data_IF_134526828657
#
_entry.id   IF_134526828657
#
_cell.length_a   1.000
_cell.length_b   1.000
_cell.length_c   1.000
_cell.angle_alpha   90.00
_cell.angle_beta   90.00
_cell.angle_gamma   90.00
#
_symmetry.space_group_name_H-M   'P 1'
#
loop_
_entity.id
_entity.type
_entity.pdbx_description
1 polymer ?
#
# COMPACT_ATOMS: atom_id res chain seq x y z
N UNK A 1 29.91 16.91 3.82
CA UNK A 1 29.13 15.77 4.83
C UNK A 1 27.84 15.44 3.83
N UNK A 2 27.32 14.22 3.78
CA UNK A 2 26.34 13.53 2.22
C UNK A 2 25.31 13.53 3.66
N UNK A 3 24.14 13.99 3.15
CA UNK A 3 22.78 14.17 4.58
C UNK A 3 22.51 12.84 4.80
N UNK A 4 23.32 11.78 4.57
CA UNK A 4 23.11 10.47 4.65
C UNK A 4 23.95 9.60 4.84
N UNK A 5 23.92 8.56 5.95
CA UNK A 5 25.16 7.64 6.67
C UNK A 5 26.10 8.59 7.89
N UNK A 6 24.86 9.00 8.05
CA UNK A 6 25.48 9.73 9.72
C UNK A 6 24.77 9.10 10.53
N UNK A 7 25.75 8.14 11.62
CA UNK A 7 24.82 7.23 12.17
C UNK A 7 24.63 7.85 13.97
N UNK A 8 25.13 9.17 13.98
CA UNK A 8 25.05 9.15 15.35
C UNK A 8 24.17 11.01 15.62
N UNK A 9 22.96 10.65 15.36
CA UNK A 9 21.97 12.37 14.82
C UNK A 9 20.99 11.22 15.38
N UNK A 10 20.36 11.88 16.55
CA UNK A 10 18.52 11.74 16.78
C UNK A 10 17.63 11.78 15.59
N UNK A 11 17.80 12.24 14.88
CA UNK A 11 16.76 12.66 13.75
C UNK A 11 16.50 11.78 12.22
N UNK A 12 17.71 10.97 12.72
CA UNK A 12 18.41 9.65 11.67
C UNK A 12 16.78 8.87 11.70
N UNK A 13 16.59 8.09 10.32
CA UNK A 13 15.54 7.70 10.34
C UNK A 13 15.92 6.45 9.26
N UNK A 14 15.29 4.85 9.24
CA UNK A 14 16.26 3.62 8.96
C UNK A 14 14.73 3.74 7.41
N UNK A 15 14.92 4.00 6.56
CA UNK A 15 14.12 4.10 5.26
C UNK A 15 13.73 2.46 4.39
N UNK A 16 14.77 1.54 4.63
CA UNK A 16 15.03 0.33 4.51
C UNK A 16 14.77 -0.67 5.85
N UNK A 17 14.13 -1.16 6.52
CA UNK A 17 13.59 -2.04 7.28
C UNK A 17 13.86 -3.77 7.15
N UNK A 18 13.69 -3.71 5.90
CA UNK A 18 13.91 -5.31 5.39
C UNK A 18 14.69 -5.51 3.92
N UNK A 19 14.89 -6.64 4.06
CA UNK A 19 15.57 -7.22 2.77
C UNK A 19 14.51 -7.43 1.47
N UNK A 20 13.43 -7.35 2.29
CA UNK A 20 11.93 -7.47 0.93
C UNK A 20 11.03 -5.62 0.68
N UNK A 21 11.79 -5.20 -0.42
CA UNK A 21 11.29 -3.98 -0.29
C UNK A 21 9.73 -3.98 -0.49
N UNK A 22 9.19 -5.22 -1.50
CA UNK A 22 7.58 -5.37 -1.84
C UNK A 22 7.20 -5.58 -0.24
N UNK A 23 7.39 -5.91 0.45
CA UNK A 23 6.69 -6.02 1.92
C UNK A 23 6.71 -4.55 2.43
N UNK A 24 7.21 -3.75 2.30
CA UNK A 24 7.40 -2.67 2.76
C UNK A 24 6.05 -1.53 2.19
N UNK A 25 5.54 -1.73 1.32
CA UNK A 25 4.27 -1.33 0.82
C UNK A 25 3.48 -0.08 2.19
N UNK A 26 2.94 -1.31 2.90
CA UNK A 26 1.80 -0.50 3.94
C UNK A 26 2.67 -0.14 4.91
N UNK A 27 3.78 -0.23 5.43
CA UNK A 27 4.79 0.87 6.37
C UNK A 27 4.89 2.12 5.43
N UNK A 28 4.76 2.43 3.99
CA UNK A 28 5.20 3.69 3.21
C UNK A 28 3.87 4.13 3.56
N UNK A 29 2.68 3.16 3.17
CA UNK A 29 1.25 4.33 2.63
C UNK A 29 1.11 4.47 4.33
N UNK A 30 1.47 3.97 5.47
CA UNK A 30 0.93 4.85 6.35
C UNK A 30 1.71 5.99 6.76
N UNK A 31 3.25 5.87 6.01
CA UNK A 31 3.87 6.69 6.68
C UNK A 31 3.05 8.35 5.72
N UNK A 32 3.06 7.83 4.12
CA UNK A 32 2.67 9.46 3.70
C UNK A 32 1.19 9.73 4.45
N UNK A 33 0.30 8.71 4.65
CA UNK A 33 -1.18 9.02 5.39
C UNK A 33 -1.10 9.53 6.36
N UNK A 34 0.20 9.62 7.89
CA UNK A 34 0.26 10.55 8.90
C UNK A 34 0.93 12.07 7.91
N UNK A 35 1.64 12.21 7.48
CA UNK A 35 2.12 12.82 6.72
C UNK A 35 1.26 13.73 6.42
N UNK A 36 -0.21 13.10 5.19
CA UNK A 36 -1.01 13.54 4.58
C UNK A 36 -1.74 14.90 5.49
N UNK A 37 -1.90 13.47 6.91
CA UNK A 37 -3.20 14.04 7.97
C UNK A 37 -2.55 15.44 8.53
N UNK A 38 -1.32 15.51 9.08
CA UNK A 38 -0.83 16.08 9.92
C UNK A 38 -0.54 17.68 9.04
N UNK A 39 -0.13 17.56 7.88
CA UNK A 39 -0.21 18.41 7.03
C UNK A 39 -1.83 18.88 6.76
N UNK A 40 -2.38 18.38 6.67
CA UNK A 40 -3.88 18.56 5.96
C UNK A 40 -5.05 19.69 7.82
N UNK A 41 -4.34 19.04 8.66
CA UNK A 41 -4.63 19.33 9.86
C UNK A 41 -4.52 20.52 9.76
N UNK A 42 -2.84 20.94 9.99
CA UNK A 42 -2.38 22.34 10.13
C UNK A 42 -2.82 23.58 9.38
N UNK A 43 -2.80 23.30 7.83
CA UNK A 43 -3.73 23.80 7.00
C UNK A 43 -5.06 24.21 7.40
N UNK A 44 -6.18 23.19 7.93
CA UNK A 44 -7.49 23.86 7.79
C UNK A 44 -7.79 24.13 8.89
N UNK A 45 -6.51 23.91 10.06
CA UNK A 45 -6.72 24.76 11.18
C UNK A 45 -6.03 26.04 11.21
N UNK A 46 -5.78 26.36 10.74
CA UNK A 46 -5.05 27.99 9.70
C UNK A 46 -6.47 28.98 9.35
N UNK A 47 -6.13 30.12 9.84
CA UNK A 47 -7.37 31.38 9.59
C UNK A 47 -7.21 31.10 7.76
N UNK A 48 -5.61 31.53 7.47
CA UNK A 48 -5.88 31.14 5.59
C UNK A 48 -4.78 30.00 5.32
N UNK A 49 -4.42 29.77 4.37
CA UNK A 49 -3.42 29.36 3.57
C UNK A 49 -3.30 29.14 2.19
N UNK A 50 -2.28 29.17 1.77
CA UNK A 50 -1.76 29.53 0.12
C UNK A 50 -2.33 28.44 -0.88
N UNK A 51 -2.73 28.46 -1.80
CA UNK A 51 -3.32 27.29 -2.52
C UNK A 51 -2.26 26.26 -2.52
N UNK A 52 -0.94 26.70 -3.21
CA UNK A 52 0.22 25.64 -3.52
C UNK A 52 0.80 24.61 -1.93
N UNK A 53 0.66 25.40 -1.04
CA UNK A 53 0.79 24.48 0.60
C UNK A 53 -0.20 23.51 0.09
N UNK A 54 -1.28 23.47 -0.06
CA UNK A 54 -2.37 22.17 0.03
C UNK A 54 -2.05 21.10 -1.48
N UNK A 55 -1.20 21.80 -2.30
CA UNK A 55 -1.07 20.32 -3.55
C UNK A 55 0.13 19.35 -2.35
N UNK A 56 0.51 19.28 -2.31
CA UNK A 56 1.83 18.29 -1.43
C UNK A 56 0.43 17.57 -0.35
N UNK A 57 -0.52 17.86 -0.12
CA UNK A 57 -1.59 17.18 0.98
C UNK A 57 -2.03 16.40 0.06
N UNK A 58 -2.49 16.64 -1.43
CA UNK A 58 -3.14 16.01 -2.33
C UNK A 58 -2.22 15.07 -3.12
N UNK A 59 -0.91 14.84 -3.46
CA UNK A 59 -0.74 14.00 -3.36
C UNK A 59 0.04 13.30 -2.88
N UNK A 60 0.51 13.66 -1.33
CA UNK A 60 0.18 12.63 -0.30
C UNK A 60 -0.84 11.36 0.19
N UNK A 61 -2.01 11.91 0.19
CA UNK A 61 -3.02 10.94 0.51
C UNK A 61 -3.35 10.12 -1.05
N UNK A 62 -3.26 10.64 -2.29
CA UNK A 62 -2.66 9.98 -3.56
C UNK A 62 -1.92 9.03 -3.21
N UNK A 63 -0.82 9.29 -3.12
CA UNK A 63 0.02 7.99 -3.05
C UNK A 63 -0.04 6.92 -1.87
N UNK A 64 -0.45 7.49 -0.74
CA UNK A 64 -0.96 6.91 0.25
C UNK A 64 -1.59 6.09 0.00
N UNK A 65 -2.72 5.87 -0.71
CA UNK A 65 -3.49 5.16 -1.40
C UNK A 65 -3.08 4.17 -2.16
N UNK A 66 -2.57 4.62 -3.44
CA UNK A 66 -2.20 3.48 -3.71
C UNK A 66 -0.84 2.61 -3.64
N UNK A 67 -0.04 3.23 -2.96
CA UNK A 67 0.69 2.07 -2.17
C UNK A 67 0.13 0.96 -1.38
N UNK A 68 -0.81 1.81 -0.66
CA UNK A 68 -2.09 0.77 -0.28
C UNK A 68 -2.67 -0.25 -0.33
N UNK A 69 -3.33 0.37 -1.71
CA UNK A 69 -4.10 -1.08 -2.78
C UNK A 69 -3.01 -1.93 -3.53
N UNK A 70 -1.19 -1.46 -3.54
CA UNK A 70 -0.30 -2.44 -4.44
C UNK A 70 0.11 -3.09 -2.95
N UNK A 71 0.42 -2.92 -1.50
CA UNK A 71 0.29 -3.57 -0.54
C UNK A 71 -0.59 -4.83 -0.48
N UNK A 72 -1.86 -4.54 -0.31
CA UNK A 72 -2.99 -5.79 -0.73
C UNK A 72 -3.09 -6.59 -1.81
N UNK A 73 -2.38 -6.64 -2.60
CA UNK A 73 -2.32 -7.22 -4.02
C UNK A 73 -0.91 -7.97 -3.26
N UNK A 74 0.39 -7.44 -3.25
CA UNK A 74 1.33 -8.25 -3.52
C UNK A 74 1.27 -8.84 -1.48
N UNK A 75 0.66 -8.35 -0.82
CA UNK A 75 0.44 -9.79 0.13
C UNK A 75 -0.54 -10.89 0.19
N UNK A 76 -1.45 -10.67 -1.02
CA UNK A 76 -2.24 -11.93 -1.72
C UNK A 76 -1.82 -13.12 -2.27
N UNK A 77 -0.51 -12.02 -3.21
CA UNK A 77 0.06 -12.64 -4.14
C UNK A 77 0.94 -13.92 -3.46
N UNK A 78 2.01 -13.14 -2.23
CA UNK A 78 2.65 -13.38 -0.96
C UNK A 78 2.06 -14.76 -0.39
N UNK A 79 0.58 -14.64 0.26
CA UNK A 79 -0.07 -15.83 0.58
C UNK A 79 -0.02 -16.73 -0.37
N UNK A 80 -0.54 -16.45 -1.08
CA UNK A 80 -1.28 -17.56 -2.55
C UNK A 80 0.38 -18.62 -2.84
N UNK A 81 1.28 -17.89 -3.01
CA UNK A 81 2.96 -18.66 -2.91
C UNK A 81 3.25 -19.13 -1.99
N UNK A 82 3.14 -19.16 -0.56
CA UNK A 82 3.10 -19.75 0.67
C UNK A 82 1.67 -21.03 0.70
N UNK A 83 1.02 -20.71 -0.07
CA UNK A 83 -0.29 -22.20 0.40
C UNK A 83 0.07 -22.88 -1.38
N UNK A 84 0.06 -22.44 -2.03
CA UNK A 84 0.17 -23.33 -3.42
C UNK A 84 1.25 -23.51 -4.83
N UNK A 85 2.58 -23.20 -3.60
CA UNK A 85 3.94 -23.33 -4.70
C UNK A 85 4.08 -22.51 -5.46
N UNK A 86 5.72 -21.73 -5.73
CA UNK A 86 5.86 -20.42 -5.67
C UNK A 86 6.45 -20.34 -7.50
N UNK A 87 4.79 -20.41 -8.25
CA UNK A 87 5.12 -20.61 -9.56
C UNK A 87 3.72 -19.49 -10.13
N UNK A 88 3.58 -19.07 -9.72
CA UNK A 88 2.81 -17.28 -9.96
C UNK A 88 3.94 -16.07 -10.07
N UNK A 89 4.14 -16.19 -11.35
CA UNK A 89 5.28 -15.07 -11.96
C UNK A 89 4.15 -13.75 -11.43
N UNK A 90 4.91 -13.23 -10.32
CA UNK A 90 4.48 -12.26 -9.64
C UNK A 90 4.50 -10.59 -10.37
N UNK A 91 4.22 -10.79 -11.88
CA UNK A 91 4.74 -9.33 -12.58
C UNK A 91 3.74 -8.59 -12.23
N UNK A 92 3.62 -7.97 -11.02
CA UNK A 92 2.85 -6.99 -11.37
C UNK A 92 3.42 -5.99 -12.05
N UNK A 93 2.28 -5.23 -12.90
CA UNK A 93 2.51 -4.21 -14.32
C UNK A 93 2.82 -2.98 -12.64
N UNK A 94 3.75 -2.35 -12.95
CA UNK A 94 4.36 -1.05 -12.34
C UNK A 94 3.28 -0.39 -12.95
N UNK A 95 1.63 -0.27 -12.52
CA UNK A 95 0.61 0.50 -12.98
C UNK A 95 0.39 1.81 -11.70
N UNK A 96 0.47 2.91 -11.96
CA UNK A 96 -0.27 3.59 -11.05
C UNK A 96 -1.63 3.85 -10.99
N UNK A 97 -2.43 3.72 -11.83
CA UNK A 97 -3.90 3.77 -11.97
C UNK A 97 -4.82 3.30 -10.91
N UNK A 98 -5.46 4.25 -10.23
CA UNK A 98 -6.23 3.41 -9.42
C UNK A 98 -7.17 2.70 -9.39
N UNK A 99 -8.19 3.04 -10.53
CA UNK A 99 -8.78 1.95 -10.73
C UNK A 99 -8.83 0.67 -11.58
N UNK A 100 -7.73 0.35 -11.85
CA UNK A 100 -7.30 -0.90 -12.34
C UNK A 100 -6.57 -1.81 -10.56
N UNK A 101 -6.06 -1.10 -9.83
CA UNK A 101 -5.49 -1.34 -9.21
C UNK A 101 -6.79 -2.00 -8.08
N UNK A 102 -8.04 -0.73 -7.64
CA UNK A 102 -9.19 -1.24 -7.02
C UNK A 102 -9.50 -2.31 -7.48
N UNK A 103 -9.70 -2.55 -8.92
CA UNK A 103 -10.41 -3.85 -9.19
C UNK A 103 -9.66 -5.09 -8.98
N UNK A 104 -8.00 -4.77 -8.81
CA UNK A 104 -6.84 -6.14 -8.83
C UNK A 104 -7.16 -6.49 -7.05
N UNK A 105 -7.79 -5.27 -6.22
CA UNK A 105 -7.62 -5.54 -4.70
C UNK A 105 -9.01 -6.12 -4.67
N UNK A 106 -9.96 -5.64 -5.47
CA UNK A 106 -11.30 -6.48 -4.93
C UNK A 106 -10.87 -7.90 -5.46
N UNK A 107 -10.81 -8.33 -6.64
CA UNK A 107 -10.41 -9.97 -7.02
C UNK A 107 -9.77 -10.93 -6.24
N UNK A 108 -8.58 -10.28 -5.66
CA UNK A 108 -7.96 -10.78 -4.20
C UNK A 108 -8.66 -11.05 -3.26
N UNK A 109 -8.97 -9.88 -2.74
CA UNK A 109 -9.50 -10.33 -1.32
C UNK A 109 -11.13 -11.03 -1.75
N UNK A 110 -11.78 -11.15 -2.36
CA UNK A 110 -12.37 -11.68 -2.74
C UNK A 110 -12.08 -13.15 -2.67
N UNK A 111 -11.51 -13.55 -3.28
CA UNK A 111 -10.54 -14.91 -3.08
C UNK A 111 -10.15 -15.44 -1.81
N UNK A 112 -9.30 -14.36 -1.11
CA UNK A 112 -8.90 -14.69 0.05
C UNK A 112 -10.31 -14.86 1.04
N UNK A 113 -10.95 -14.12 0.86
CA UNK A 113 -11.76 -14.11 2.27
C UNK A 113 -13.65 -13.78 1.21
N UNK A 114 -13.84 -15.05 0.94
CA UNK A 114 -15.18 -15.17 -0.17
C UNK A 114 -16.32 -14.93 0.67
N UNK A 115 -16.10 -15.26 2.26
CA UNK A 115 -17.83 -15.32 3.23
C UNK A 115 -17.21 -13.92 4.25
N UNK A 116 -16.61 -12.87 3.42
CA UNK A 116 -16.76 -11.67 4.74
C UNK A 116 -16.95 -10.46 3.42
N UNK A 117 -18.45 -10.63 4.18
CA UNK A 117 -19.74 -9.83 3.33
C UNK A 117 -19.34 -8.10 3.82
N UNK A 118 -18.20 -7.68 5.31
CA UNK A 118 -18.31 -6.24 4.79
C UNK A 118 -17.28 -5.75 3.97
N UNK A 119 -16.05 -6.63 3.23
CA UNK A 119 -15.53 -6.42 2.50
C UNK A 119 -16.09 -5.70 1.04
N UNK A 120 -16.89 -6.41 0.77
CA UNK A 120 -18.04 -5.46 -0.06
C UNK A 120 -18.51 -4.19 -0.39
N UNK A 121 -18.77 -3.53 0.75
CA UNK A 121 -19.08 -2.03 1.11
C UNK A 121 -17.63 -1.36 0.84
N UNK A 122 -16.62 -1.59 1.47
CA UNK A 122 -15.20 -0.94 1.67
C UNK A 122 -14.99 -1.07 -0.43
N UNK A 123 -15.19 -1.99 -0.48
CA UNK A 123 -14.67 -2.30 -2.10
C UNK A 123 -15.15 -1.05 -3.42
N UNK A 124 -16.58 -1.18 -2.53
CA UNK A 124 -17.66 0.42 -3.52
C UNK A 124 -17.34 1.58 -3.28
N UNK A 125 -16.81 1.56 -1.92
CA UNK A 125 -15.92 2.78 -1.62
C UNK A 125 -14.68 3.14 -1.97
N UNK A 126 -13.99 2.00 -2.23
CA UNK A 126 -12.44 2.24 -2.49
C UNK A 126 -12.80 2.33 -4.10
N UNK A 127 -13.67 1.76 -4.58
CA UNK A 127 -13.77 1.93 -6.57
C UNK A 127 -14.22 3.28 -6.92
N UNK A 128 -15.16 4.06 -5.91
CA UNK A 128 -15.78 5.27 -6.22
C UNK A 128 -14.56 6.47 -5.96
N UNK A 129 -13.74 6.51 -4.67
CA UNK A 129 -12.33 6.94 -4.38
C UNK A 129 -11.66 6.95 -5.94
N UNK A 130 -11.37 5.96 -5.84
CA UNK A 130 -10.43 5.69 -7.28
C UNK A 130 -10.93 6.29 -8.72
N UNK A 131 -12.35 6.38 -8.69
CA UNK A 131 -12.90 7.09 -10.33
C UNK A 131 -13.06 8.66 -9.75
N UNK A 132 -13.15 8.88 -8.65
CA UNK A 132 -12.72 10.46 -8.25
C UNK A 132 -11.58 10.98 -8.65
N UNK A 133 -9.97 10.22 -8.12
CA UNK A 133 -9.06 10.10 -8.61
C UNK A 133 -8.60 10.12 -10.19
N UNK A 134 -9.40 9.41 -10.52
CA UNK A 134 -9.15 9.19 -12.16
C UNK A 134 -9.30 10.69 -13.30
N UNK A 135 -10.38 10.98 -12.37
CA UNK A 135 -10.33 12.76 -12.77
C UNK A 135 -9.72 14.03 -12.37
N UNK A 136 -9.10 13.30 -10.96
CA UNK A 136 -8.38 14.41 -10.52
C UNK A 136 -7.17 14.49 -10.59
N UNK A 137 -6.44 13.44 -10.31
CA UNK A 137 -5.14 13.21 -10.97
C UNK A 137 -4.97 11.65 -11.09
N UNK A 138 -5.04 11.62 -12.90
CA UNK A 138 -5.04 10.16 -13.19
C UNK A 138 -4.11 9.13 -13.23
N UNK A 139 -2.45 10.01 -13.22
CA UNK A 139 -1.27 8.93 -13.69
C UNK A 139 -0.25 9.85 -12.19
N UNK A 140 -0.83 10.40 -11.21
CA UNK A 140 -0.04 10.72 -10.05
C UNK A 140 0.53 11.81 -10.33
N UNK A 141 1.13 12.32 -11.31
CA UNK A 141 1.89 13.43 -11.65
C UNK A 141 1.17 14.83 -11.03
N UNK A 142 -0.19 15.34 -11.46
CA UNK A 142 -1.01 16.84 -11.48
C UNK A 142 -0.32 17.46 -10.24
N UNK A 143 -0.35 17.12 -8.84
CA UNK A 143 -0.31 17.96 -7.71
C UNK A 143 1.34 18.05 -7.31
N UNK A 144 2.24 17.45 -8.25
CA UNK A 144 3.75 17.46 -8.79
C UNK A 144 4.27 18.38 -9.42
N UNK A 145 4.04 18.24 -10.61
CA UNK A 145 3.92 19.26 -12.09
C UNK A 145 2.83 20.00 -12.50
N UNK A 146 3.09 21.19 -12.79
CA UNK A 146 2.42 22.02 -14.12
C UNK A 146 1.50 21.61 -14.91
N UNK A 147 2.58 20.91 -15.59
CA UNK A 147 2.45 20.19 -17.03
C UNK A 147 2.99 18.85 -17.07
N UNK A 148 2.58 17.58 -17.68
CA UNK A 148 2.31 16.50 -18.23
C UNK A 148 3.81 16.14 -19.27
N UNK A 149 4.43 15.35 -19.27
CA UNK A 149 5.73 14.56 -20.19
C UNK A 149 4.85 15.20 -21.40
N UNK A 150 4.40 15.49 -21.61
CA UNK A 150 3.52 16.00 -23.17
C UNK A 150 3.92 17.73 -23.13
N UNK A 151 4.20 18.10 -21.87
CA UNK A 151 3.81 19.60 -21.87
C UNK A 151 2.67 20.38 -21.95
N UNK A 152 1.60 19.51 -21.57
CA UNK A 152 0.45 20.05 -21.61
C UNK A 152 0.03 20.28 -20.27
N UNK A 153 -0.98 20.96 -19.96
CA UNK A 153 -1.35 21.37 -18.19
C UNK A 153 -1.54 19.92 -17.46
N UNK A 154 -1.53 20.30 -16.44
CA UNK A 154 -1.51 18.40 -15.35
C UNK A 154 -2.84 18.45 -14.48
N UNK A 155 -3.35 19.35 -14.50
CA UNK A 155 -4.70 19.63 -13.86
C UNK A 155 -5.98 20.35 -14.68
N UNK A 156 -7.02 20.17 -14.69
CA UNK A 156 -8.11 20.83 -15.35
C UNK A 156 -7.97 23.02 -15.12
N UNK A 157 -8.22 23.21 -16.24
CA UNK A 157 -8.28 24.44 -15.66
C UNK A 157 -9.65 25.00 -15.01
N UNK A 158 -8.96 25.79 -14.15
CA UNK A 158 -9.92 26.41 -12.63
C UNK A 158 -10.58 24.87 -11.90
N UNK A 159 -9.33 23.78 -11.59
CA UNK A 159 -9.99 22.86 -11.19
C UNK A 159 -9.62 23.14 -9.70
N UNK A 160 -10.78 22.96 -8.44
CA UNK A 160 -11.17 23.05 -7.43
C UNK A 160 -11.33 21.97 -6.56
N UNK A 161 -10.12 22.21 -5.55
CA UNK A 161 -10.38 20.58 -4.57
C UNK A 161 -10.70 21.20 -2.91
N UNK A 162 -11.64 20.67 -2.00
CA UNK A 162 -12.15 20.86 -0.98
C UNK A 162 -11.10 19.86 -0.34
N UNK A 163 -9.88 20.85 0.34
CA UNK A 163 -8.97 19.72 1.19
C UNK A 163 -9.91 19.20 2.23
N UNK A 164 -10.80 20.30 3.14
CA UNK A 164 -11.32 18.88 4.38
C UNK A 164 -11.79 18.13 4.12
N UNK A 165 -12.97 17.80 3.04
CA UNK A 165 -13.43 16.98 2.55
C UNK A 165 -12.66 16.15 2.00
N UNK A 166 -11.58 16.34 1.24
CA UNK A 166 -10.57 15.45 0.71
C UNK A 166 -9.88 14.52 1.95
N UNK A 167 -9.24 15.60 2.81
CA UNK A 167 -8.64 14.99 4.30
C UNK A 167 -9.82 13.57 4.70
N UNK A 168 -10.42 14.21 4.95
CA UNK A 168 -11.73 13.43 5.76
C UNK A 168 -12.04 11.90 5.16
N UNK A 169 -12.26 12.28 4.02
CA UNK A 169 -13.06 10.56 3.03
C UNK A 169 -11.37 10.11 2.67
N UNK A 170 -10.17 10.49 2.53
CA UNK A 170 -9.17 9.98 2.83
C UNK A 170 -8.29 9.39 3.38
N UNK A 171 -8.52 9.95 5.22
CA UNK A 171 -8.57 9.62 6.39
C UNK A 171 -8.98 7.65 6.88
N UNK A 172 -10.34 8.10 6.42
CA UNK A 172 -11.51 7.56 7.00
C UNK A 172 -11.16 5.96 5.60
N UNK A 173 -10.82 5.84 4.65
CA UNK A 173 -10.83 5.09 3.95
C UNK A 173 -9.32 4.20 3.83
N UNK A 174 -8.10 5.07 4.36
CA UNK A 174 -7.12 4.82 4.34
C UNK A 174 -6.87 4.37 5.58
N UNK A 175 -7.41 4.30 6.51
CA UNK A 175 -7.42 3.70 8.19
C UNK A 175 -8.36 2.40 7.93
N UNK A 176 -9.42 2.60 7.11
CA UNK A 176 -10.19 1.21 6.89
C UNK A 176 -8.84 0.11 5.70
N UNK A 177 -8.21 0.65 4.97
CA UNK A 177 -7.25 -0.52 4.33
C UNK A 177 -5.93 -0.91 5.49
N UNK A 178 -5.77 0.51 6.10
CA UNK A 178 -4.74 -0.15 7.33
C UNK A 178 -5.34 -1.55 8.27
N UNK A 179 -6.71 -1.67 8.63
CA UNK A 179 -7.23 -2.51 8.83
C UNK A 179 -6.91 -3.84 8.27
N UNK A 180 -7.38 -3.60 6.98
CA UNK A 180 -7.08 -4.82 6.17
C UNK A 180 -6.13 -5.10 6.10
N UNK A 181 -4.69 -4.48 6.09
CA UNK A 181 -3.06 -4.62 6.02
C UNK A 181 -2.80 -5.55 7.35
N UNK A 182 -3.79 -4.89 8.35
CA UNK A 182 -3.25 -5.64 9.69
C UNK A 182 -3.90 -7.32 9.25
N UNK A 183 -5.35 -7.43 8.77
CA UNK A 183 -5.45 -8.84 8.44
C UNK A 183 -4.48 -9.85 7.64
N UNK A 184 -4.16 -9.34 6.76
CA UNK A 184 -3.43 -9.91 5.77
C UNK A 184 -1.99 -10.16 6.25
N UNK A 185 -1.28 -8.84 7.17
CA UNK A 185 0.04 -9.55 7.78
C UNK A 185 -0.02 -10.83 8.31
N UNK A 186 -1.28 -10.81 9.38
CA UNK A 186 -1.71 -12.11 9.91
C UNK A 186 -1.93 -13.12 9.80
N UNK A 187 -2.70 -12.79 8.18
CA UNK A 187 -2.58 -14.45 7.32
C UNK A 187 -1.52 -14.39 6.57
N UNK A 188 -0.77 -13.61 6.20
CA UNK A 188 0.78 -13.80 5.81
C UNK A 188 1.92 -14.49 6.77
N UNK A 189 1.94 -14.29 7.92
CA UNK A 189 2.44 -14.60 9.19
C UNK A 189 2.16 -16.64 9.08
N UNK A 190 0.83 -16.62 9.09
CA UNK A 190 0.25 -17.91 8.97
C UNK A 190 0.83 -18.99 7.92
N UNK A 191 0.38 -18.30 6.67
CA UNK A 191 0.91 -19.09 5.64
C UNK A 191 2.29 -19.93 5.72
N UNK A 192 3.58 -18.40 6.06
CA UNK A 192 4.48 -18.46 5.86
C UNK A 192 4.95 -19.66 7.45
N UNK A 193 4.61 -19.86 8.23
CA UNK A 193 4.90 -20.86 9.55
C UNK A 193 4.28 -22.61 9.00
N UNK A 194 2.91 -22.37 8.29
CA UNK A 194 2.77 -23.30 7.92
C UNK A 194 3.57 -24.29 6.93
N UNK A 195 3.82 -23.61 5.81
CA UNK A 195 5.14 -23.60 4.72
C UNK A 195 6.33 -24.04 5.48
N UNK A 196 7.04 -23.63 6.37
CA UNK A 196 8.02 -23.84 7.15
C UNK A 196 7.96 -25.26 7.58
N UNK A 197 6.79 -25.32 8.31
CA UNK A 197 6.36 -26.76 8.76
C UNK A 197 6.33 -28.25 8.45
N UNK A 198 5.83 -27.60 7.10
CA UNK A 198 5.65 -28.26 6.20
C UNK A 198 6.92 -29.05 5.41
N UNK A 199 8.02 -27.70 5.15
CA UNK A 199 9.60 -28.45 4.76
C UNK A 199 9.99 -28.90 5.74
N UNK A 200 9.93 -28.28 7.04
CA UNK A 200 11.04 -29.11 7.54
C UNK A 200 10.15 -30.73 7.80
N UNK A 201 8.85 -31.18 8.24
CA UNK A 201 8.27 -32.32 8.21
C UNK A 201 8.75 -33.03 6.71
N UNK A 202 8.86 -32.28 5.26
CA UNK A 202 9.59 -32.95 4.00
C UNK A 202 11.00 -33.25 4.32
N UNK A 203 11.48 -32.89 5.00
CA UNK A 203 13.37 -32.69 5.17
C UNK A 203 13.08 -34.07 6.17
N UNK A 204 12.70 -33.69 6.96
CA UNK A 204 12.77 -34.96 8.36
C UNK A 204 12.67 -36.29 7.58
N UNK A 205 11.87 -36.27 6.65
CA UNK A 205 10.85 -37.54 6.24
C UNK A 205 12.48 -37.87 5.01
N UNK A 206 13.22 -37.00 4.30
CA UNK A 206 13.48 -37.40 3.06
C UNK A 206 14.99 -37.75 3.93
N UNK A 207 15.16 -37.27 4.77
CA UNK A 207 16.87 -37.56 5.84
C UNK A 207 16.53 -38.49 6.87
N UNK A 208 15.48 -39.97 6.66
CA UNK A 208 15.57 -40.07 8.16
C UNK A 208 16.85 -40.39 9.21
N UNK A 209 16.88 -40.37 9.98
CA UNK A 209 18.10 -40.60 10.72
C UNK A 209 18.64 -42.00 10.95
N UNK A 210 19.49 -42.47 10.45
CA UNK A 210 19.98 -43.51 10.36
C UNK A 210 20.38 -43.61 11.85
N UNK A 211 19.67 -44.14 12.60
CA UNK A 211 19.64 -44.43 13.80
C UNK A 211 19.40 -46.21 13.90
N UNK A 212 20.03 -46.84 13.54
CA UNK A 212 20.36 -48.40 14.10
C UNK A 212 21.28 -49.39 13.58
N UNK A 213 22.78 -49.22 14.27
CA UNK A 213 23.41 -50.57 14.76
C UNK A 213 24.67 -50.04 15.08
N UNK A 214 24.83 -50.26 16.49
CA UNK A 214 25.58 -51.11 17.16
C UNK A 214 25.43 -51.57 18.20
N UNK A 215 24.76 -52.99 17.96
CA UNK A 215 25.33 -53.96 18.39
C UNK A 215 26.37 -54.52 18.79
#
# INVERSE_FOLDING_TARGET
MAFYDELNDESNFVASFTSNSKGDFGVFAKGYRLGAERLAESLTSAHRFADYEAYPVVFLYRHALELSLKHIIYSAALISAFQFSPSADGRLKNDHRLPPLASGVAQVLELLFPKEGSLGLLMREISEICDDWRNLDPHSYAYRYPIDIQGKPSTRQHQVVNLRSLAFRMSTVLESLETVHFGLNIETDKAQEIYETVQQIIVSISHPTDTESEG
#
